data_IF_492088446530
#
_entry.id   IF_492088446530
#
_cell.length_a   1.000
_cell.length_b   1.000
_cell.length_c   1.000
_cell.angle_alpha   90.00
_cell.angle_beta   90.00
_cell.angle_gamma   90.00
#
_symmetry.space_group_name_H-M   'P 1'
#
loop_
_entity.id
_entity.type
_entity.pdbx_description
1 polymer ?
#
# COMPACT_ATOMS: atom_id res chain seq x y z
N UNK A 1 12.79 -7.78 19.34
CA UNK A 1 11.60 -8.34 18.31
C UNK A 1 11.83 -7.67 16.78
N UNK A 2 11.76 -7.95 16.10
CA UNK A 2 11.88 -7.87 14.85
C UNK A 2 10.30 -7.55 13.95
N UNK A 3 10.28 -6.04 13.70
CA UNK A 3 8.68 -6.01 12.86
C UNK A 3 9.07 -5.84 11.34
N UNK A 4 8.43 -6.26 10.72
CA UNK A 4 9.09 -6.26 9.37
C UNK A 4 7.67 -5.83 8.46
N UNK A 5 7.44 -5.04 7.73
CA UNK A 5 6.09 -4.58 6.69
C UNK A 5 6.56 -4.58 5.80
N UNK A 6 5.32 -5.38 4.80
CA UNK A 6 5.72 -5.39 3.24
C UNK A 6 4.53 -4.37 2.65
N UNK A 7 4.98 -3.89 1.63
CA UNK A 7 3.56 -3.15 1.24
C UNK A 7 4.29 -2.75 -0.25
N UNK A 8 2.43 -2.77 -0.76
CA UNK A 8 2.49 -2.57 -1.78
C UNK A 8 1.14 -1.71 -2.57
N UNK A 9 0.92 -0.85 -3.38
CA UNK A 9 -0.18 -0.62 -3.95
C UNK A 9 -0.57 -0.87 -5.41
N UNK A 10 -1.89 -1.12 -6.15
CA UNK A 10 -1.68 -1.00 -7.42
C UNK A 10 -2.59 -0.07 -7.91
N UNK A 11 -2.90 0.32 -9.47
CA UNK A 11 -3.65 0.64 -10.27
C UNK A 11 -4.12 0.26 -11.53
N UNK A 12 -5.12 0.50 -11.54
CA UNK A 12 -5.88 -0.31 -13.24
C UNK A 12 -5.67 1.13 -14.02
N UNK A 13 -5.57 1.78 -14.13
CA UNK A 13 -5.25 2.97 -14.70
C UNK A 13 -4.45 2.57 -15.90
N UNK A 14 -4.91 3.49 -17.48
CA UNK A 14 -3.98 3.06 -18.38
C UNK A 14 -3.85 4.16 -19.46
N UNK A 15 -2.44 4.34 -19.85
CA UNK A 15 -2.53 5.34 -21.06
C UNK A 15 -2.70 6.69 -20.17
N UNK A 16 -3.22 7.61 -20.90
CA UNK A 16 -3.08 9.29 -19.88
C UNK A 16 -4.62 9.05 -18.79
N UNK A 17 -4.98 7.96 -18.43
CA UNK A 17 -6.12 7.82 -17.54
C UNK A 17 -4.38 7.45 -16.01
N UNK A 18 -4.28 8.20 -15.40
CA UNK A 18 -3.51 7.47 -14.33
C UNK A 18 -4.10 7.09 -13.25
N UNK A 19 -5.50 7.48 -13.67
CA UNK A 19 -5.97 6.87 -12.59
C UNK A 19 -7.12 6.14 -12.51
N UNK A 20 -7.45 4.88 -12.22
CA UNK A 20 -8.03 3.32 -12.29
C UNK A 20 -8.76 3.12 -10.91
N UNK A 21 -9.00 1.97 -11.42
CA UNK A 21 -9.71 1.26 -9.82
C UNK A 21 -8.28 0.45 -9.18
N UNK A 22 -7.94 0.91 -7.75
CA UNK A 22 -7.12 0.24 -6.89
C UNK A 22 -7.17 0.13 -5.88
N UNK A 23 -6.02 -0.38 -5.49
CA UNK A 23 -5.88 -1.53 -4.05
C UNK A 23 -4.53 -1.37 -3.16
N UNK A 24 -4.74 -1.44 -2.10
CA UNK A 24 -3.43 -1.42 -1.59
C UNK A 24 -3.42 -3.21 -0.66
N UNK A 25 -2.07 -3.65 -0.10
CA UNK A 25 -2.05 -4.61 0.67
C UNK A 25 -0.81 -4.47 1.37
N UNK A 26 -0.99 -4.96 2.68
CA UNK A 26 0.54 -4.96 3.34
C UNK A 26 0.65 -6.28 4.22
N UNK A 27 1.77 -7.08 4.16
CA UNK A 27 1.80 -7.73 5.17
C UNK A 27 2.68 -7.69 5.80
N UNK A 28 2.67 -8.40 7.27
CA UNK A 28 3.09 -8.09 8.51
C UNK A 28 4.24 -9.08 9.55
N UNK A 29 5.29 -9.15 9.35
CA UNK A 29 5.90 -9.95 9.77
C UNK A 29 6.47 -10.31 11.41
N UNK A 30 6.58 -10.71 12.14
CA UNK A 30 7.41 -10.40 13.18
C UNK A 30 8.42 -11.59 13.70
N UNK A 31 9.33 -11.51 13.78
CA UNK A 31 11.23 -12.13 14.00
C UNK A 31 10.76 -13.18 12.52
N UNK A 32 10.27 -12.86 11.46
CA UNK A 32 10.31 -13.54 10.37
C UNK A 32 9.09 -14.31 10.20
N UNK A 33 8.29 -14.46 10.90
CA UNK A 33 7.14 -15.03 10.68
C UNK A 33 5.85 -14.09 10.39
N UNK A 34 5.35 -14.24 9.47
CA UNK A 34 3.79 -13.64 9.24
C UNK A 34 2.78 -13.51 10.42
N UNK A 35 2.04 -12.52 10.48
CA UNK A 35 1.61 -12.16 11.27
C UNK A 35 0.24 -11.52 11.24
N UNK A 36 0.12 -11.17 10.33
CA UNK A 36 -0.80 -10.10 9.58
C UNK A 36 -0.80 -10.19 8.03
N UNK A 37 -2.05 -9.93 7.21
CA UNK A 37 -1.68 -9.47 6.15
C UNK A 37 -3.20 -8.28 5.87
N UNK A 38 -2.84 -7.51 5.11
CA UNK A 38 -4.59 -6.90 4.56
C UNK A 38 -4.50 -6.57 3.74
N UNK A 39 -5.44 -6.45 2.67
CA UNK A 39 -5.62 -5.83 1.41
C UNK A 39 -6.80 -5.29 1.37
N UNK A 40 -7.15 -3.97 0.70
CA UNK A 40 -8.27 -3.00 0.68
C UNK A 40 -8.49 -2.42 -1.17
N UNK A 41 -9.76 -2.43 -1.18
CA UNK A 41 -10.21 -1.70 -2.03
C UNK A 41 -10.10 0.12 -2.00
N UNK A 42 -9.25 0.67 -3.25
CA UNK A 42 -9.68 2.31 -2.88
C UNK A 42 -10.51 2.89 -3.49
N UNK A 43 -10.87 2.47 -4.38
CA UNK A 43 -11.99 2.94 -5.54
C UNK A 43 -10.29 3.62 -6.69
N UNK A 44 -10.83 4.72 -7.57
CA UNK A 44 -10.32 5.41 -8.36
C UNK A 44 -9.07 5.97 -7.83
N UNK A 45 -8.04 5.81 -7.82
CA UNK A 45 -6.79 6.35 -7.13
C UNK A 45 -5.62 5.98 -8.35
N UNK A 46 -4.64 6.93 -8.14
CA UNK A 46 -3.40 6.74 -8.68
C UNK A 46 -2.52 5.73 -8.25
N UNK A 47 -1.63 4.82 -8.75
CA UNK A 47 -0.32 4.20 -8.33
C UNK A 47 0.08 4.61 -7.42
N UNK A 48 0.84 6.01 -7.05
CA UNK A 48 1.23 6.74 -6.07
C UNK A 48 0.43 6.55 -4.82
N UNK A 49 -0.83 6.70 -4.65
CA UNK A 49 -1.29 7.29 -4.15
C UNK A 49 -2.27 5.86 -3.34
N UNK A 50 -2.17 4.99 -3.79
CA UNK A 50 -1.93 3.34 -3.49
C UNK A 50 -1.06 3.02 -2.86
N UNK A 51 0.02 3.24 -3.56
CA UNK A 51 1.49 2.88 -2.65
C UNK A 51 1.83 3.37 -1.33
N UNK A 52 0.86 4.83 -1.17
CA UNK A 52 1.71 5.42 0.13
C UNK A 52 -0.18 4.90 0.65
N UNK A 53 -1.21 4.55 0.56
CA UNK A 53 -1.99 3.99 1.64
C UNK A 53 -1.39 2.44 1.88
N UNK A 54 -1.01 1.86 1.29
CA UNK A 54 -0.54 0.61 1.95
C UNK A 54 0.82 1.01 3.02
N UNK A 55 1.93 1.95 3.06
CA UNK A 55 2.58 2.31 3.84
C UNK A 55 1.21 2.55 5.05
N UNK A 56 0.73 3.54 4.57
CA UNK A 56 -0.32 3.99 5.74
C UNK A 56 -1.03 2.89 6.71
N UNK A 57 -1.41 2.30 6.14
CA UNK A 57 -1.72 1.15 6.48
C UNK A 57 -1.32 0.15 7.38
N UNK A 58 0.03 -0.27 7.01
CA UNK A 58 0.80 -0.85 7.59
C UNK A 58 1.44 -0.43 9.20
N UNK A 59 1.26 0.78 9.07
CA UNK A 59 1.48 2.47 10.01
C UNK A 59 0.68 1.96 11.09
N UNK A 60 -0.71 1.98 10.22
CA UNK A 60 -2.18 2.32 11.88
C UNK A 60 -2.01 0.80 11.95
N UNK A 61 -1.75 -0.54 11.54
CA UNK A 61 -2.03 -1.92 12.33
C UNK A 61 -0.73 -1.81 13.22
N UNK A 62 0.30 -1.49 12.64
CA UNK A 62 1.29 -1.69 13.72
C UNK A 62 1.61 -0.74 15.09
N UNK A 63 0.68 0.65 14.77
CA UNK A 63 0.82 1.38 15.94
C UNK A 63 -0.30 0.57 16.52
N UNK A 64 -1.57 0.29 16.43
CA UNK A 64 -2.72 0.13 16.87
C UNK A 64 -2.58 -1.38 17.83
N UNK A 65 -1.55 -2.38 17.05
CA UNK A 65 -1.13 -3.20 17.90
C UNK A 65 0.36 -3.67 18.64
N UNK A 66 1.09 -2.48 19.04
CA UNK A 66 2.20 -1.95 20.04
C UNK A 66 3.41 -2.64 19.16
N UNK A 67 2.76 -3.23 17.59
CA UNK A 67 4.25 -3.35 16.99
C UNK A 67 5.60 -2.40 16.75
N UNK A 68 6.07 -2.41 17.66
CA UNK A 68 6.96 -0.83 17.77
C UNK A 68 8.17 -0.91 16.99
N UNK A 69 9.02 -0.40 16.50
CA UNK A 69 9.65 0.70 15.35
C UNK A 69 10.12 -0.65 13.82
N UNK A 70 8.82 -0.53 13.63
CA UNK A 70 8.75 -1.67 12.21
C UNK A 70 9.43 -0.61 11.30
N UNK A 71 9.83 -2.00 10.20
CA UNK A 71 10.67 -1.51 9.09
C UNK A 71 9.67 -1.76 7.93
N UNK A 72 9.44 -0.31 7.64
CA UNK A 72 8.06 -0.67 6.07
C UNK A 72 9.30 -1.11 4.91
N UNK A 73 8.93 -1.76 4.23
CA UNK A 73 9.58 -1.96 2.81
C UNK A 73 8.36 -1.90 1.92
N UNK A 74 8.92 -0.83 0.85
CA UNK A 74 8.18 -0.08 -0.39
C UNK A 74 9.26 -0.22 -1.63
N UNK A 75 8.85 -0.65 -2.86
CA UNK A 75 8.99 -0.31 -4.10
C UNK A 75 9.65 0.53 -4.70
N UNK A 76 8.11 1.32 -4.16
CA UNK A 76 7.83 2.97 -4.53
C UNK A 76 8.78 3.73 -4.24
N UNK A 77 10.26 4.29 -5.17
CA UNK A 77 10.70 5.61 -5.04
C UNK A 77 10.40 6.92 -4.43
N UNK A 78 9.30 6.85 -5.20
CA UNK A 78 8.22 8.29 -4.74
C UNK A 78 8.09 8.08 -3.73
N UNK A 79 7.63 6.84 -2.73
CA UNK A 79 6.88 7.07 -1.70
C UNK A 79 8.03 6.90 -0.44
N UNK A 80 9.05 6.07 -1.14
CA UNK A 80 9.98 6.02 0.05
C UNK A 80 10.63 7.72 0.17
N UNK A 81 11.13 7.72 -0.87
CA UNK A 81 11.90 9.52 -0.97
C UNK A 81 11.76 10.68 -0.45
N UNK A 82 10.15 10.22 -0.22
CA UNK A 82 9.36 11.83 -0.08
C UNK A 82 9.40 11.41 1.35
N UNK A 83 8.83 10.32 1.96
CA UNK A 83 8.86 10.60 3.36
C UNK A 83 9.93 10.30 4.23
N UNK A 84 11.38 9.71 3.51
CA UNK A 84 12.44 9.83 4.21
C UNK A 84 13.44 11.42 3.85
N UNK A 85 12.56 12.42 3.42
CA UNK A 85 12.22 13.67 3.27
C UNK A 85 13.52 14.00 1.81
N UNK A 86 14.11 13.01 1.42
CA UNK A 86 14.88 13.52 -0.37
C UNK A 86 14.43 14.17 -0.83
N UNK A 87 13.00 13.48 -1.18
CA UNK A 87 12.43 14.17 -2.36
C UNK A 87 11.35 15.34 -2.09
N UNK A 88 11.05 16.70 -2.29
CA UNK A 88 9.89 17.09 -2.31
C UNK A 88 8.51 16.65 -2.57
N UNK A 89 7.56 16.16 -1.71
CA UNK A 89 5.88 16.28 -2.60
C UNK A 89 5.42 17.53 -2.85
N UNK A 90 5.42 17.74 -4.41
CA UNK A 90 4.97 18.73 -5.31
C UNK A 90 3.41 18.72 -5.89
N UNK A 91 3.40 17.12 -5.55
CA UNK A 91 1.97 16.88 -5.97
C UNK A 91 0.62 16.46 -5.22
N UNK A 92 -0.53 17.80 -5.69
CA UNK A 92 -1.49 17.95 -4.55
C UNK A 92 -2.32 17.05 -3.76
N UNK A 93 -1.95 15.52 -4.66
CA UNK A 93 -2.82 13.94 -4.55
C UNK A 93 -2.14 13.59 -3.28
N UNK A 94 -0.55 13.46 -3.24
CA UNK A 94 0.28 12.86 -2.50
C UNK A 94 0.27 13.71 -0.95
N UNK A 95 0.37 14.56 -1.51
CA UNK A 95 0.88 15.66 -0.13
C UNK A 95 0.21 15.22 1.39
N UNK A 96 -1.31 15.25 0.77
CA UNK A 96 -2.60 14.67 2.22
C UNK A 96 -1.92 13.26 2.75
N UNK A 97 -1.35 12.42 2.20
CA UNK A 97 -1.11 11.21 2.77
C UNK A 97 0.52 11.37 3.25
N UNK A 98 1.37 12.56 2.23
CA UNK A 98 2.76 12.45 2.91
C UNK A 98 2.51 12.77 3.99
N UNK A 99 1.52 13.90 4.41
CA UNK A 99 1.11 14.69 6.17
C UNK A 99 0.48 14.15 6.83
N UNK A 100 -0.41 12.50 6.47
CA UNK A 100 -0.85 11.25 7.55
C UNK A 100 0.63 10.89 7.80
N UNK A 101 1.51 10.76 6.72
CA UNK A 101 2.63 9.73 7.50
C UNK A 101 3.36 10.38 8.66
N UNK A 102 3.91 12.07 8.33
CA UNK A 102 4.21 12.69 9.21
C UNK A 102 3.68 12.73 10.41
N UNK A 103 2.20 12.54 10.42
CA UNK A 103 1.42 12.89 12.32
C UNK A 103 1.78 11.78 12.63
N UNK A 104 1.92 10.66 12.27
CA UNK A 104 2.02 9.23 12.23
C UNK A 104 3.43 9.29 13.42
N UNK A 105 4.29 9.67 12.47
CA UNK A 105 5.90 9.85 13.28
C UNK A 105 5.82 10.98 14.12
N UNK A 106 5.03 11.46 14.54
CA UNK A 106 4.85 12.29 15.78
C UNK A 106 4.67 11.56 16.79
N UNK A 107 4.21 10.63 16.81
CA UNK A 107 4.04 9.76 17.75
C UNK A 107 4.40 7.77 17.76
N UNK A 108 4.69 7.74 16.85
CA UNK A 108 5.20 5.86 16.55
C UNK A 108 6.61 6.74 15.81
N UNK A 109 7.82 5.58 16.14
CA UNK A 109 9.08 5.47 15.91
C UNK A 109 8.92 3.95 14.50
N UNK A 110 9.37 4.32 13.19
CA UNK A 110 9.88 3.37 12.43
C UNK A 110 10.53 3.84 11.40
N UNK A 111 10.60 2.83 10.57
CA UNK A 111 11.63 3.35 9.27
C UNK A 111 11.27 2.95 8.06
N UNK A 112 11.47 3.71 6.66
CA UNK A 112 11.01 3.23 5.44
C UNK A 112 12.19 2.84 4.83
N UNK A 113 12.10 2.08 4.14
CA UNK A 113 13.39 1.65 3.16
C UNK A 113 12.70 1.49 1.53
N UNK A 114 13.44 1.81 0.89
CA UNK A 114 13.00 0.91 -0.44
C UNK A 114 13.79 -0.01 -0.75
N UNK A 115 13.42 -1.06 -1.53
CA UNK A 115 13.68 -1.99 -1.84
C UNK A 115 13.39 -2.91 -3.51
N UNK A 116 13.93 -3.22 -4.00
CA UNK A 116 13.72 -4.12 -5.19
C UNK A 116 12.41 -4.88 -5.33
N UNK A 117 11.64 -4.79 -6.53
CA UNK A 117 10.12 -5.06 -6.71
C UNK A 117 9.74 -6.90 -5.98
N UNK A 118 10.88 -7.85 -5.75
CA UNK A 118 10.56 -8.70 -6.19
C UNK A 118 10.36 -9.00 -4.15
N UNK A 119 11.02 -8.20 -3.31
CA UNK A 119 11.03 -7.83 -2.04
C UNK A 119 9.52 -7.67 -1.66
N UNK A 120 8.33 -6.80 -2.06
CA UNK A 120 7.23 -6.91 -1.81
C UNK A 120 6.53 -8.06 -3.18
N UNK A 121 6.72 -9.28 -3.65
CA UNK A 121 5.77 -10.07 -4.50
C UNK A 121 4.62 -10.20 -3.74
N UNK A 122 4.86 -10.31 -2.41
CA UNK A 122 3.18 -10.83 -1.69
C UNK A 122 2.18 -9.93 -1.55
N UNK A 123 2.28 -8.69 -0.93
CA UNK A 123 1.76 -7.79 -1.20
C UNK A 123 0.82 -7.15 -2.30
N UNK A 124 1.81 -7.12 -3.42
CA UNK A 124 1.62 -7.53 -4.57
C UNK A 124 0.52 -8.25 -5.19
N UNK A 125 0.84 -9.56 -5.28
CA UNK A 125 -0.38 -10.44 -5.12
C UNK A 125 -1.78 -10.29 -4.88
N UNK A 126 -1.56 -9.84 -3.40
CA UNK A 126 -2.77 -9.75 -3.07
C UNK A 126 -3.35 -8.10 -3.29
N UNK A 127 -2.99 -7.45 -3.51
CA UNK A 127 -4.11 -6.27 -4.26
C UNK A 127 -4.00 -6.61 -5.85
N UNK A 128 -3.37 -7.21 -6.54
CA UNK A 128 -4.22 -7.36 -7.80
C UNK A 128 -4.77 -8.96 -7.60
N UNK A 129 -5.08 -9.76 -7.28
CA UNK A 129 -5.89 -10.33 -6.43
C UNK A 129 -7.24 -9.95 -5.96
N UNK A 130 -7.17 -8.97 -5.58
CA UNK A 130 -8.71 -8.22 -5.01
C UNK A 130 -8.94 -7.06 -6.01
N UNK A 131 -8.36 -6.87 -7.03
CA UNK A 131 -8.62 -5.86 -8.18
C UNK A 131 -9.22 -6.95 -8.85
N UNK A 132 -8.57 -8.14 -9.87
CA UNK A 132 -9.11 -9.14 -10.48
C UNK A 132 -10.54 -9.58 -9.77
N UNK A 133 -10.77 -9.77 -8.63
CA UNK A 133 -12.15 -10.14 -7.87
C UNK A 133 -13.14 -9.08 -8.31
N UNK A 134 -12.95 -7.71 -8.06
CA UNK A 134 -13.50 -6.70 -8.50
C UNK A 134 -13.98 -6.80 -10.04
N UNK A 135 -13.01 -6.96 -10.64
CA UNK A 135 -12.96 -7.04 -12.20
C UNK A 135 -14.24 -8.15 -12.29
N UNK A 136 -14.20 -9.33 -11.88
CA UNK A 136 -15.05 -10.59 -12.06
C UNK A 136 -16.86 -10.17 -12.11
N UNK A 137 -16.71 -9.42 -10.34
CA UNK A 137 -18.06 -9.00 -9.94
C UNK A 137 -19.11 -8.15 -11.05
N UNK A 138 -18.02 -7.20 -11.53
CA UNK A 138 -18.57 -6.33 -12.69
C UNK A 138 -18.89 -6.23 -13.59
N UNK A 139 -18.48 -7.83 -14.08
CA UNK A 139 -19.31 -8.14 -15.75
C UNK A 139 -19.73 -9.40 -15.53
N UNK A 140 -20.92 -9.69 -16.43
CA UNK A 140 -21.81 -10.91 -16.06
C UNK A 140 -20.87 -11.77 -17.24
N UNK A 141 -20.80 -12.99 -15.84
CA UNK A 141 -19.78 -14.20 -17.18
C UNK A 141 -20.89 -14.51 -18.12
N UNK A 142 -22.02 -14.92 -18.18
CA UNK A 142 -22.96 -15.30 -18.88
C UNK A 142 -24.48 -14.74 -18.79
N UNK A 143 -25.32 -15.11 -19.18
CA UNK A 143 -26.76 -14.28 -19.53
C UNK A 143 -27.30 -14.87 -17.97
N UNK A 144 -27.34 -16.28 -17.83
CA UNK A 144 -27.70 -16.72 -16.56
C UNK A 144 -26.99 -16.00 -14.95
N UNK A 145 -26.02 -15.52 -15.28
CA UNK A 145 -25.31 -14.60 -14.12
C UNK A 145 -26.44 -13.04 -14.12
N UNK A 146 -26.78 -12.94 -14.90
CA UNK A 146 -27.86 -11.26 -15.10
C UNK A 146 -28.90 -11.84 -14.41
N UNK A 147 -29.58 -12.07 -13.05
CA UNK A 147 -30.68 -11.54 -13.15
C UNK A 147 -31.00 -10.51 -11.88
#
# INVERSE_FOLDING_TARGET
MIIEVFCDGASRGQGQKRIGEAACATTIYRNRKKIAQFARGLGPRSNNEAEYEAVIAGLLICSMGDLLNPVIYTDSAVVANQINGKWKCRNDSLLPLLMTVEDIRDEFNFKVVQVERSFVWEPDALANEFLDTLEKRKTPKTKDDVV
#
